data_IF_190311247371
#
_entry.id   IF_190311247371
#
_cell.length_a   1.000
_cell.length_b   1.000
_cell.length_c   1.000
_cell.angle_alpha   90.00
_cell.angle_beta   90.00
_cell.angle_gamma   90.00
#
_symmetry.space_group_name_H-M   'P 1'
#
loop_
_entity.id
_entity.type
_entity.pdbx_description
1 polymer ?
#
# COMPACT_ATOMS: atom_id res chain seq x y z
N UNK A 1 16.43 18.49 3.02
CA UNK A 1 15.45 17.79 3.74
C UNK A 1 15.57 16.85 3.85
N UNK A 2 15.44 16.04 4.75
CA UNK A 2 16.09 14.13 5.23
C UNK A 2 15.68 13.26 5.07
N UNK A 3 15.28 12.78 4.17
CA UNK A 3 14.05 11.47 4.14
C UNK A 3 14.44 10.25 4.40
N UNK A 4 14.95 10.48 5.63
CA UNK A 4 15.73 9.60 6.40
C UNK A 4 15.02 7.94 6.80
N UNK A 5 14.06 8.08 6.91
CA UNK A 5 13.18 6.59 6.77
C UNK A 5 12.99 5.99 5.86
N UNK A 6 12.78 7.05 4.58
CA UNK A 6 12.94 6.68 3.14
C UNK A 6 13.80 5.78 2.95
N UNK A 7 14.91 6.44 3.20
CA UNK A 7 16.77 5.90 2.44
C UNK A 7 16.70 4.84 3.17
N UNK A 8 15.96 4.83 4.23
CA UNK A 8 16.87 3.77 5.45
C UNK A 8 15.89 2.51 4.52
N UNK A 9 14.57 2.47 4.66
CA UNK A 9 13.65 1.50 4.10
C UNK A 9 13.51 1.02 2.48
N UNK A 10 14.47 2.11 1.55
CA UNK A 10 15.12 1.72 0.17
C UNK A 10 16.58 0.73 0.53
N UNK A 11 17.05 0.92 1.46
CA UNK A 11 18.51 0.66 1.41
C UNK A 11 18.33 -1.28 2.06
N UNK A 12 17.00 -1.57 3.24
CA UNK A 12 16.70 -1.99 3.68
C UNK A 12 15.70 -3.37 2.54
N UNK A 13 15.01 -2.82 1.67
CA UNK A 13 14.13 -3.57 1.03
C UNK A 13 14.71 -4.02 -0.25
N UNK A 14 15.06 -2.89 -1.19
CA UNK A 14 15.52 -2.76 -2.56
C UNK A 14 14.47 -2.50 -3.43
N UNK A 15 13.32 -2.08 -2.86
CA UNK A 15 12.22 -1.56 -3.32
C UNK A 15 12.32 -0.24 -4.46
N UNK A 16 11.13 -0.10 -5.36
CA UNK A 16 11.47 0.72 -6.18
C UNK A 16 10.61 2.22 -6.01
N UNK A 17 11.18 3.44 -5.49
CA UNK A 17 10.26 4.16 -5.49
C UNK A 17 10.16 5.47 -6.81
N UNK A 18 8.52 5.40 -6.93
CA UNK A 18 8.42 6.39 -8.23
C UNK A 18 7.89 7.69 -7.97
N UNK A 19 7.18 8.95 -8.43
CA UNK A 19 6.26 10.09 -8.10
C UNK A 19 5.70 10.42 -9.54
N UNK A 20 4.55 10.20 -9.19
CA UNK A 20 4.04 11.18 -11.08
C UNK A 20 3.40 12.04 -10.48
N UNK A 21 2.93 12.47 -11.43
CA UNK A 21 1.36 14.02 -11.41
C UNK A 21 0.16 13.23 -11.14
N UNK A 22 -0.62 14.36 -10.59
CA UNK A 22 -1.83 13.42 -10.30
C UNK A 22 -2.58 13.84 -11.63
N UNK A 23 -3.37 12.34 -12.58
CA UNK A 23 -3.94 12.53 -13.91
C UNK A 23 -5.03 13.82 -13.37
N UNK A 24 -6.12 13.67 -12.44
CA UNK A 24 -7.13 14.44 -12.15
C UNK A 24 -6.70 16.10 -11.86
N UNK A 25 -5.50 16.14 -11.72
CA UNK A 25 -4.88 17.27 -10.98
C UNK A 25 -5.30 17.17 -9.36
N UNK A 26 -3.99 17.66 -8.40
CA UNK A 26 -4.02 17.52 -7.23
C UNK A 26 -2.53 17.37 -6.48
N UNK A 27 -1.58 17.82 -7.05
CA UNK A 27 -0.77 17.24 -6.82
C UNK A 27 -0.20 16.11 -7.36
N UNK A 28 0.65 15.51 -6.75
CA UNK A 28 1.98 14.43 -6.76
C UNK A 28 1.72 13.46 -5.71
N UNK A 29 2.36 12.36 -6.57
CA UNK A 29 1.85 10.80 -5.67
C UNK A 29 2.91 10.05 -5.68
N UNK A 30 3.74 9.96 -4.41
CA UNK A 30 4.63 8.92 -4.30
C UNK A 30 4.27 7.98 -4.19
N UNK A 31 5.17 6.56 -4.72
CA UNK A 31 4.99 5.35 -3.99
C UNK A 31 6.12 4.57 -3.60
N UNK A 32 6.28 3.48 -2.95
CA UNK A 32 8.08 2.86 -2.87
C UNK A 32 7.15 1.34 -2.52
N UNK A 33 7.30 0.82 -3.50
CA UNK A 33 6.92 -0.99 -3.43
C UNK A 33 7.99 -1.52 -4.29
N UNK A 34 7.84 -3.25 -4.57
CA UNK A 34 8.37 -4.07 -5.04
C UNK A 34 7.77 -3.50 -6.68
N UNK A 35 9.13 -3.98 -7.42
CA UNK A 35 9.26 -2.87 -8.98
C UNK A 35 7.88 -3.42 -9.76
N UNK A 36 7.48 -4.77 -9.82
CA UNK A 36 6.61 -5.38 -10.22
C UNK A 36 5.26 -5.01 -9.90
N UNK A 37 4.79 -4.34 -8.63
CA UNK A 37 3.91 -3.60 -8.14
C UNK A 37 4.05 -2.04 -8.21
N UNK A 38 5.02 -1.77 -8.15
CA UNK A 38 4.71 0.04 -8.64
C UNK A 38 4.80 0.33 -10.47
N UNK A 39 5.37 -1.00 -11.04
CA UNK A 39 5.30 -1.02 -12.52
C UNK A 39 3.79 -0.75 -13.14
N UNK A 40 3.26 -1.93 -12.34
CA UNK A 40 1.42 -2.59 -12.39
C UNK A 40 0.66 -1.36 -12.14
N UNK A 41 1.29 -0.46 -10.85
CA UNK A 41 0.31 0.79 -10.23
C UNK A 41 0.03 1.81 -11.19
N UNK A 42 1.92 1.88 -11.71
CA UNK A 42 1.72 3.47 -12.33
C UNK A 42 1.10 3.39 -13.81
N UNK A 43 1.32 2.13 -14.25
CA UNK A 43 0.34 1.43 -15.53
C UNK A 43 -1.13 1.31 -15.47
N UNK A 44 -1.92 1.36 -14.74
CA UNK A 44 -2.97 1.47 -14.15
C UNK A 44 -3.76 3.05 -14.19
N UNK A 45 -2.68 3.73 -13.26
CA UNK A 45 -2.94 4.87 -12.80
C UNK A 45 -2.87 5.96 -14.40
N UNK A 46 -1.57 5.90 -15.02
CA UNK A 46 -1.54 6.06 -16.53
C UNK A 46 -2.19 5.92 -17.52
N UNK A 47 -3.14 4.83 -17.00
CA UNK A 47 -4.76 3.96 -18.25
C UNK A 47 -5.51 4.50 -18.78
N UNK A 48 -6.67 4.25 -18.70
CA UNK A 48 -8.35 4.54 -19.71
C UNK A 48 -8.56 5.16 -17.59
N UNK A 49 -10.00 6.18 -17.95
CA UNK A 49 -10.30 6.74 -16.46
C UNK A 49 -10.87 5.61 -15.79
N UNK A 50 -10.86 4.58 -15.77
CA UNK A 50 -11.66 3.52 -15.47
C UNK A 50 -10.57 2.65 -14.24
N UNK A 51 -9.43 2.72 -15.00
CA UNK A 51 -8.06 1.79 -14.65
C UNK A 51 -7.42 2.95 -13.33
N UNK A 52 -7.33 4.11 -13.66
CA UNK A 52 -6.94 5.17 -12.95
C UNK A 52 -7.66 5.00 -11.72
N UNK A 53 -9.29 4.79 -11.72
CA UNK A 53 -10.11 5.25 -10.93
C UNK A 53 -9.81 3.76 -9.95
N UNK A 54 -9.76 3.16 -10.27
CA UNK A 54 -9.68 1.51 -9.43
C UNK A 54 -8.07 1.50 -8.93
N UNK A 55 -7.12 1.92 -9.58
CA UNK A 55 -6.15 2.17 -8.86
C UNK A 55 -5.95 3.28 -7.71
N UNK A 56 -6.59 4.43 -7.94
CA UNK A 56 -6.51 5.46 -6.79
C UNK A 56 -7.54 5.43 -5.68
N UNK A 57 -8.89 4.43 -6.15
CA UNK A 57 -9.62 3.92 -4.80
C UNK A 57 -8.95 2.71 -3.94
N UNK A 58 -7.75 1.94 -4.83
CA UNK A 58 -6.70 0.91 -3.99
C UNK A 58 -5.94 1.96 -2.90
N UNK A 59 -5.59 2.59 -3.61
CA UNK A 59 -4.08 3.62 -2.88
C UNK A 59 -5.09 4.26 -1.95
N UNK A 60 -6.25 4.62 -1.84
CA UNK A 60 -6.73 5.66 -0.86
C UNK A 60 -7.93 4.81 -0.20
N UNK A 61 -7.92 3.34 -0.25
CA UNK A 61 -8.83 2.79 1.11
C UNK A 61 -7.62 1.92 1.90
N UNK A 62 -6.08 1.70 1.26
CA UNK A 62 -5.69 0.66 1.73
C UNK A 62 -4.04 2.07 2.47
N UNK A 63 -4.44 2.40 3.32
CA UNK A 63 -3.34 3.40 4.23
C UNK A 63 -2.12 3.05 4.64
N UNK A 64 -1.62 1.38 4.78
CA UNK A 64 -0.60 0.78 5.47
C UNK A 64 0.02 0.86 3.92
N UNK A 65 -0.61 0.86 2.99
CA UNK A 65 0.04 0.80 1.69
C UNK A 65 1.35 1.79 1.45
N UNK A 66 2.51 1.47 0.92
CA UNK A 66 3.60 2.64 1.17
C UNK A 66 3.70 3.63 0.07
N UNK A 67 2.47 4.48 0.21
CA UNK A 67 2.42 5.75 -0.85
C UNK A 67 1.88 7.15 0.04
N UNK A 68 2.18 8.18 -0.79
CA UNK A 68 1.82 9.78 -0.17
C UNK A 68 1.10 10.55 -1.47
N UNK A 69 0.48 11.49 -1.15
CA UNK A 69 0.67 12.65 -2.07
C UNK A 69 0.87 14.06 -1.45
N UNK A 70 0.69 14.74 -2.18
CA UNK A 70 1.53 16.02 -1.80
C UNK A 70 1.34 16.98 -2.71
N UNK A 71 1.13 18.33 -2.68
CA UNK A 71 0.93 19.66 -3.88
C UNK A 71 2.48 19.88 -4.55
N UNK A 72 3.74 19.33 -4.32
CA UNK A 72 4.68 19.00 -5.12
C UNK A 72 5.29 17.84 -4.81
N UNK A 73 6.19 17.70 -5.45
CA UNK A 73 6.70 16.35 -5.12
C UNK A 73 7.48 15.94 -3.93
N UNK A 74 8.25 17.05 -3.78
CA UNK A 74 9.03 17.30 -2.08
C UNK A 74 8.07 17.21 -0.94
N UNK A 75 6.78 17.80 -1.20
CA UNK A 75 5.82 17.28 -0.25
C UNK A 75 4.93 15.92 -0.37
N UNK A 76 4.69 15.31 -1.37
CA UNK A 76 4.53 13.77 -1.34
C UNK A 76 5.88 13.06 -1.25
N UNK A 77 7.18 12.83 -1.47
CA UNK A 77 8.03 12.27 -0.78
C UNK A 77 8.18 12.88 0.96
N UNK A 78 8.41 13.82 1.18
CA UNK A 78 8.15 14.05 3.18
C UNK A 78 6.68 13.56 3.39
N UNK A 79 5.56 13.69 2.92
CA UNK A 79 4.63 12.40 3.60
C UNK A 79 5.06 11.39 3.00
N UNK A 80 5.79 10.80 2.57
CA UNK A 80 5.75 9.34 2.31
C UNK A 80 6.84 8.65 3.22
N UNK A 81 7.99 9.71 3.57
CA UNK A 81 8.89 9.49 4.60
C UNK A 81 8.09 9.54 6.34
N UNK A 82 7.40 10.33 6.29
CA UNK A 82 6.76 10.44 7.31
C UNK A 82 5.54 8.65 7.96
N UNK A 83 5.33 8.68 6.39
CA UNK A 83 4.37 7.42 6.64
C UNK A 83 5.36 6.21 6.78
N UNK A 84 6.65 6.21 6.24
CA UNK A 84 7.28 4.96 6.55
C UNK A 84 7.63 4.87 7.99
N UNK A 85 7.67 5.98 8.63
CA UNK A 85 8.36 6.29 10.06
C UNK A 85 7.21 5.48 10.87
N UNK A 86 5.78 5.95 10.30
CA UNK A 86 4.91 5.40 11.36
C UNK A 86 4.72 4.00 11.26
N UNK A 87 4.62 3.36 9.60
CA UNK A 87 5.00 1.75 9.32
C UNK A 87 5.99 1.09 9.90
N UNK A 88 7.22 1.56 9.84
CA UNK A 88 8.17 0.61 10.05
C UNK A 88 9.09 0.66 11.52
N UNK A 89 9.92 0.36 12.11
CA UNK A 89 11.39 0.00 12.76
C UNK A 89 12.26 -0.45 11.82
N UNK A 90 13.34 0.87 12.19
CA UNK A 90 14.93 -0.03 11.11
C UNK A 90 15.29 0.55 12.55
N UNK A 91 16.47 -0.71 11.88
CA UNK A 91 17.60 -1.35 12.79
C UNK A 91 18.53 -1.26 11.96
N UNK A 92 20.26 -1.31 12.53
CA UNK A 92 20.99 -1.52 12.50
C UNK A 92 21.29 -2.99 12.09
N UNK A 93 21.53 -3.72 10.85
CA UNK A 93 22.22 -5.13 10.86
C UNK A 93 23.36 -5.23 10.41
N UNK A 94 23.52 -6.64 10.78
CA UNK A 94 25.35 -7.22 10.38
C UNK A 94 24.77 -7.93 8.92
N UNK A 95 24.08 -7.85 8.41
CA UNK A 95 24.01 -8.22 7.21
C UNK A 95 23.98 -7.44 5.94
N UNK A 96 24.48 -7.93 4.65
CA UNK A 96 24.97 -6.75 3.58
C UNK A 96 24.11 -5.50 3.58
N UNK A 97 22.99 -5.52 3.95
CA UNK A 97 22.18 -3.93 3.87
C UNK A 97 22.58 -3.96 5.60
N UNK A 98 23.06 -2.39 5.77
CA UNK A 98 23.05 -1.86 6.74
C UNK A 98 21.49 -1.80 7.71
N UNK A 99 20.71 -1.74 6.98
CA UNK A 99 18.93 -1.75 7.82
C UNK A 99 18.22 -2.90 7.79
N UNK A 100 18.00 -2.84 8.32
CA UNK A 100 16.34 -3.89 8.40
C UNK A 100 15.05 -3.24 8.62
N UNK A 101 14.26 -3.36 8.04
CA UNK A 101 12.62 -2.26 8.19
C UNK A 101 11.73 -3.11 8.21
N UNK A 102 11.56 -3.45 9.67
CA UNK A 102 10.23 -4.21 11.05
C UNK A 102 9.16 -3.60 10.21
N UNK A 103 8.18 -4.05 9.56
CA UNK A 103 6.48 -3.59 9.74
C UNK A 103 6.17 -4.03 11.41
N UNK A 104 5.83 -2.60 11.50
CA UNK A 104 4.82 -2.33 13.16
C UNK A 104 3.47 -3.01 12.80
N UNK A 105 2.93 -3.49 11.58
CA UNK A 105 2.00 -4.42 11.86
C UNK A 105 1.73 -5.54 11.10
N UNK A 106 1.09 -6.39 11.00
CA UNK A 106 1.17 -7.52 10.32
C UNK A 106 -0.25 -7.82 9.50
N UNK A 107 -0.26 -7.91 8.36
CA UNK A 107 -1.09 -8.42 7.39
C UNK A 107 -1.17 -9.90 7.49
N UNK A 108 -2.23 -10.67 7.77
CA UNK A 108 -2.19 -12.01 8.22
C UNK A 108 -3.71 -12.29 6.89
N UNK A 109 -3.32 -13.38 6.14
CA UNK A 109 -4.20 -14.35 5.23
C UNK A 109 -4.71 -15.72 5.83
N UNK A 110 -6.02 -15.81 5.89
CA UNK A 110 -6.41 -17.40 6.32
C UNK A 110 -6.13 -18.34 4.89
N UNK A 111 -6.04 -19.43 5.27
CA UNK A 111 -6.19 -20.58 4.00
C UNK A 111 -7.21 -21.24 4.07
N UNK A 112 -8.07 -21.55 3.36
CA UNK A 112 -9.18 -22.68 3.45
C UNK A 112 -8.58 -23.74 4.28
N UNK A 113 -9.37 -24.42 5.03
CA UNK A 113 -9.46 -25.26 6.11
C UNK A 113 -10.47 -26.18 5.66
N UNK A 114 -10.45 -27.44 5.97
CA UNK A 114 -11.60 -28.74 5.79
C UNK A 114 -12.26 -28.44 7.11
N UNK A 115 -13.69 -28.46 7.17
CA UNK A 115 -14.89 -28.61 7.59
C UNK A 115 -13.86 -29.12 9.49
N UNK A 116 -14.16 -28.60 9.88
CA UNK A 116 -13.34 -29.13 11.66
C UNK A 116 -12.14 -28.81 11.54
N UNK A 117 -11.38 -28.79 10.99
CA UNK A 117 -9.96 -28.00 11.07
C UNK A 117 -9.51 -26.96 11.49
N UNK A 118 -8.35 -26.79 12.35
CA UNK A 118 -8.06 -25.54 12.66
C UNK A 118 -7.60 -24.53 11.24
N UNK A 119 -8.55 -23.57 11.24
CA UNK A 119 -7.89 -22.26 10.41
C UNK A 119 -6.48 -21.80 11.19
N UNK A 120 -5.72 -21.78 9.67
CA UNK A 120 -4.33 -21.44 9.19
C UNK A 120 -4.32 -20.33 8.75
N UNK A 121 -2.84 -19.36 8.94
CA UNK A 121 -2.57 -18.05 9.05
C UNK A 121 -1.51 -17.75 8.17
N UNK A 122 -0.82 -17.19 7.36
CA UNK A 122 0.46 -16.38 6.98
C UNK A 122 0.42 -15.44 6.65
N UNK A 123 1.69 -14.61 6.79
CA UNK A 123 2.23 -13.27 6.69
C UNK A 123 1.58 -12.77 5.28
N UNK A 124 1.05 -12.00 4.95
CA UNK A 124 0.99 -11.51 3.46
C UNK A 124 1.92 -9.76 3.08
N UNK A 125 2.63 -10.48 1.95
CA UNK A 125 3.09 -9.21 1.69
C UNK A 125 2.32 -8.03 0.03
N UNK A 126 3.26 -6.96 0.32
CA UNK A 126 2.33 -5.92 -1.05
C UNK A 126 2.75 -6.42 -1.95
N UNK A 127 3.90 -7.19 -2.52
CA UNK A 127 3.00 -7.73 -3.78
C UNK A 127 2.68 -8.76 -4.10
N UNK A 128 2.50 -9.66 -3.23
CA UNK A 128 1.03 -10.69 -3.24
C UNK A 128 -0.39 -9.76 -2.85
N UNK A 129 -0.48 -9.47 -2.58
CA UNK A 129 -1.53 -8.41 -2.81
C UNK A 129 -2.05 -7.88 -3.55
N UNK A 130 -0.87 -6.97 -4.30
CA UNK A 130 -1.14 -6.37 -6.10
C UNK A 130 -1.34 -7.27 -6.63
N UNK A 131 -0.27 -8.30 -6.70
CA UNK A 131 -0.70 -9.71 -7.30
C UNK A 131 -1.93 -10.47 -7.14
N UNK A 132 -2.73 -10.59 -6.56
CA UNK A 132 -4.22 -10.78 -6.26
C UNK A 132 -4.85 -9.29 -7.25
N UNK A 133 -4.93 -8.14 -7.21
CA UNK A 133 -5.01 -7.38 -7.98
C UNK A 133 -5.23 -7.46 -9.67
N UNK A 134 -4.11 -8.41 -9.89
CA UNK A 134 -3.47 -8.29 -11.66
C UNK A 134 -4.66 -9.20 -11.93
N UNK A 135 -6.04 -9.02 -11.82
CA UNK A 135 -6.76 -9.67 -12.63
C UNK A 135 -7.32 -9.42 -14.28
N UNK A 136 -7.73 -9.28 -15.46
CA UNK A 136 -8.38 -9.21 -16.45
C UNK A 136 -8.95 -8.22 -16.68
N UNK A 137 -9.78 -7.58 -15.92
CA UNK A 137 -10.94 -6.97 -15.55
C UNK A 137 -11.31 -5.67 -15.65
N UNK A 138 -11.78 -5.01 -15.88
CA UNK A 138 -12.01 -3.36 -16.10
C UNK A 138 -12.15 -2.65 -14.60
N UNK A 139 -12.59 -3.28 -13.89
CA UNK A 139 -12.92 -2.99 -12.41
C UNK A 139 -11.73 -3.70 -11.18
N UNK A 140 -10.96 -3.85 -11.76
CA UNK A 140 -9.68 -5.01 -10.95
C UNK A 140 -9.67 -4.68 -9.24
N UNK A 141 -10.13 -3.80 -8.90
CA UNK A 141 -9.90 -3.23 -7.30
C UNK A 141 -11.37 -3.87 -6.74
N UNK A 142 -12.29 -2.73 -6.97
CA UNK A 142 -13.95 -3.25 -6.71
C UNK A 142 -13.94 -4.39 -6.86
N UNK A 143 -13.60 -5.34 -8.27
CA UNK A 143 -13.97 -6.49 -8.33
C UNK A 143 -13.20 -7.62 -7.33
N UNK A 144 -12.34 -7.69 -7.32
CA UNK A 144 -11.28 -8.13 -6.41
C UNK A 144 -11.78 -8.27 -4.73
N UNK A 145 -11.71 -6.67 -4.28
CA UNK A 145 -12.31 -6.78 -3.47
C UNK A 145 -13.90 -7.16 -2.98
N UNK A 146 -14.85 -7.39 -4.37
CA UNK A 146 -15.79 -8.32 -3.58
C UNK A 146 -16.20 -9.48 -3.80
N UNK A 147 -15.04 -9.79 -4.33
CA UNK A 147 -14.80 -11.90 -4.69
C UNK A 147 -14.28 -12.00 -3.57
N UNK A 148 -12.86 -11.14 -3.04
CA UNK A 148 -12.11 -11.96 -1.85
C UNK A 148 -12.98 -12.75 -1.06
N UNK A 149 -11.95 -13.75 -0.17
CA UNK A 149 -12.40 -14.41 0.65
C UNK A 149 -10.90 -15.38 0.88
N UNK A 150 -11.51 -16.72 1.87
CA UNK A 150 -10.26 -17.10 2.11
C UNK A 150 -9.90 -18.29 1.11
N UNK A 151 -10.41 -18.76 0.12
CA UNK A 151 -9.93 -19.32 -0.82
C UNK A 151 -9.41 -18.38 -2.25
N UNK A 152 -10.24 -17.54 -2.60
CA UNK A 152 -10.04 -16.99 -3.71
C UNK A 152 -9.30 -14.94 -3.36
N UNK A 153 -8.52 -14.61 -4.02
CA UNK A 153 -8.11 -13.51 -3.68
C UNK A 153 -7.70 -12.92 -2.11
N UNK A 154 -6.71 -13.42 -1.32
CA UNK A 154 -6.28 -14.25 -0.04
C UNK A 154 -5.55 -12.94 1.02
N UNK A 155 -4.66 -12.66 0.10
CA UNK A 155 -4.01 -12.04 0.53
C UNK A 155 -4.69 -10.67 0.37
N UNK A 156 -5.81 -10.07 -0.47
CA UNK A 156 -6.37 -8.97 -0.19
C UNK A 156 -7.42 -8.69 0.64
N UNK A 157 -8.05 -10.30 0.76
CA UNK A 157 -8.78 -10.32 2.23
C UNK A 157 -8.80 -9.67 3.05
N UNK A 158 -7.01 -10.08 3.01
CA UNK A 158 -6.57 -10.12 4.40
C UNK A 158 -6.83 -8.19 5.34
N UNK A 159 -6.67 -7.88 4.07
CA UNK A 159 -6.22 -6.28 3.94
C UNK A 159 -7.53 -5.69 4.37
N UNK A 160 -8.51 -6.13 3.69
CA UNK A 160 -9.87 -5.85 3.50
C UNK A 160 -10.23 -5.79 5.30
N UNK A 161 -10.11 -6.87 5.89
CA UNK A 161 -10.59 -7.20 7.20
C UNK A 161 -9.63 -6.59 8.29
N UNK A 162 -8.66 -5.73 8.24
CA UNK A 162 -7.42 -5.44 8.72
C UNK A 162 -8.51 -4.46 9.80
N UNK A 163 -8.16 -4.89 11.11
CA UNK A 163 -8.38 -3.61 11.56
C UNK A 163 -7.70 -2.34 12.20
N UNK A 164 -7.82 -0.93 11.80
CA UNK A 164 -7.15 -0.25 11.93
C UNK A 164 -7.13 0.82 13.58
N UNK A 165 -6.31 0.38 14.48
CA UNK A 165 -6.40 0.10 15.99
C UNK A 165 -5.36 1.45 15.82
N UNK A 166 -4.90 2.15 17.65
CA UNK A 166 -3.80 2.03 17.61
C UNK A 166 -3.21 3.31 16.86
N UNK A 167 -2.18 3.32 16.65
CA UNK A 167 -1.21 4.50 16.09
C UNK A 167 -1.70 4.64 14.56
N UNK A 168 -2.45 3.42 13.94
CA UNK A 168 -2.98 3.48 12.85
C UNK A 168 -4.26 3.78 12.38
N UNK A 169 -5.09 3.99 13.31
CA UNK A 169 -6.35 4.87 13.27
C UNK A 169 -6.10 6.21 12.51
N UNK A 170 -5.20 6.86 12.87
CA UNK A 170 -5.00 8.36 11.98
C UNK A 170 -4.68 7.84 11.03
N UNK A 171 -4.49 7.65 10.78
CA UNK A 171 -3.98 7.34 8.81
C UNK A 171 -5.46 7.34 8.09
N UNK A 172 -6.71 6.46 8.11
CA UNK A 172 -7.74 6.35 8.20
C UNK A 172 -8.63 7.71 8.15
N UNK A 173 -7.81 8.54 9.25
CA UNK A 173 -8.64 10.10 9.11
C UNK A 173 -8.12 11.43 8.26
N UNK A 174 -6.54 10.80 8.23
CA UNK A 174 -5.85 11.95 7.22
C UNK A 174 -6.48 11.96 5.43
N UNK A 175 -6.87 10.44 5.18
CA UNK A 175 -7.52 10.46 4.02
C UNK A 175 -8.72 11.12 3.69
N UNK A 176 -9.15 10.92 4.40
CA UNK A 176 -10.47 11.82 4.85
C UNK A 176 -10.57 13.40 4.61
N UNK A 177 -9.63 13.80 5.26
CA UNK A 177 -9.28 15.24 5.49
C UNK A 177 -9.43 16.25 3.81
N UNK A 178 -9.39 15.63 3.00
CA UNK A 178 -9.32 16.13 1.52
C UNK A 178 -10.67 15.96 0.55
N UNK A 179 -11.56 14.98 1.73
CA UNK A 179 -13.23 15.45 0.74
C UNK A 179 -13.79 16.98 1.60
N UNK A 180 -13.38 18.14 1.36
CA UNK A 180 -14.37 19.34 0.88
C UNK A 180 -14.57 20.17 2.08
N UNK A 181 -13.49 20.51 2.56
CA UNK A 181 -13.70 21.60 3.42
C UNK A 181 -15.11 22.54 2.71
N UNK A 182 -16.01 21.98 3.19
CA UNK A 182 -17.07 23.40 2.50
C UNK A 182 -17.61 24.41 0.89
N UNK A 183 -18.92 23.88 0.90
CA UNK A 183 -19.85 24.74 0.19
C UNK A 183 -20.44 25.91 0.79
#
# INVERSE_FOLDING_TARGET
MELDALNKYLEATQDHLGIEDQRYGGGFRAIVAHRSATDFLFGMLDGGDFEATEATAFLDENPLFPSAIGATPQEALENLNAKLELLYQFETSTDPFRWKATSRFQLMAQYDADPGEERGWYDVSWVDIVGDLKSSALYYYEDCKAKCNDSEKRDLHALVNFKYEGQFAQLVRQEKRYLWTDI
#
